data_IF_741411549626
#
_entry.id   IF_741411549626
#
_cell.length_a   1.000
_cell.length_b   1.000
_cell.length_c   1.000
_cell.angle_alpha   90.00
_cell.angle_beta   90.00
_cell.angle_gamma   90.00
#
_symmetry.space_group_name_H-M   'P 1'
#
loop_
_entity.id
_entity.type
_entity.pdbx_description
1 polymer ?
#
# COMPACT_ATOMS: atom_id res chain seq x y z
N UNK A 1 9.17 21.50 -27.65
CA UNK A 1 9.11 20.75 -26.28
C UNK A 1 7.94 20.00 -25.99
N UNK A 2 7.74 19.01 -26.53
CA UNK A 2 5.94 18.63 -26.54
C UNK A 2 5.93 18.52 -24.89
N UNK A 3 4.31 18.89 -24.40
CA UNK A 3 3.97 18.75 -23.26
C UNK A 3 4.04 17.33 -22.86
N UNK A 4 4.54 16.59 -21.80
CA UNK A 4 4.57 15.48 -21.27
C UNK A 4 2.76 15.21 -21.03
N UNK A 5 2.54 14.16 -21.70
CA UNK A 5 1.09 14.17 -21.95
C UNK A 5 0.63 13.46 -20.51
N UNK A 6 0.00 14.64 -19.81
CA UNK A 6 -0.70 14.40 -18.38
C UNK A 6 -1.55 12.85 -18.23
N UNK A 7 -2.46 12.59 -19.64
CA UNK A 7 -3.17 11.74 -19.89
C UNK A 7 -2.65 10.28 -19.60
N UNK A 8 -1.49 10.16 -19.72
CA UNK A 8 -1.00 8.50 -19.48
C UNK A 8 -1.16 7.95 -18.39
N UNK A 9 -0.94 6.76 -17.69
CA UNK A 9 -1.09 6.11 -16.76
C UNK A 9 0.58 5.48 -16.15
N UNK A 10 1.33 5.57 -17.26
CA UNK A 10 2.64 5.35 -16.97
C UNK A 10 3.58 6.65 -17.63
N UNK A 11 4.42 7.07 -16.55
CA UNK A 11 5.37 8.06 -17.16
C UNK A 11 6.60 7.43 -17.25
N UNK A 12 7.26 6.91 -18.46
CA UNK A 12 7.05 7.06 -19.98
C UNK A 12 5.79 6.33 -20.02
N UNK A 13 5.02 7.11 -21.30
CA UNK A 13 3.84 5.90 -21.96
C UNK A 13 4.65 4.35 -22.53
N UNK A 14 3.75 3.54 -22.08
CA UNK A 14 3.94 2.32 -22.45
C UNK A 14 2.98 1.38 -23.08
N UNK A 15 3.64 0.76 -24.58
CA UNK A 15 2.84 -0.10 -24.92
C UNK A 15 2.73 -1.63 -24.71
N UNK A 16 1.42 -1.98 -24.43
CA UNK A 16 1.26 -2.92 -24.03
C UNK A 16 1.18 -3.95 -25.10
N UNK A 17 1.92 -4.67 -24.99
CA UNK A 17 1.57 -5.81 -26.32
C UNK A 17 0.63 -6.73 -26.44
N UNK A 18 0.33 -6.77 -25.59
CA UNK A 18 -1.17 -8.12 -25.06
C UNK A 18 -2.43 -7.71 -25.30
N UNK A 19 -2.55 -6.15 -24.90
CA UNK A 19 -3.88 -5.84 -25.73
C UNK A 19 -4.43 -6.22 -26.69
N UNK A 20 -4.51 -7.28 -26.93
CA UNK A 20 -5.70 -7.49 -27.87
C UNK A 20 -6.85 -6.78 -27.15
N UNK A 21 -6.95 -5.77 -27.66
CA UNK A 21 -7.85 -4.22 -27.90
C UNK A 21 -9.77 -5.00 -27.72
N UNK A 22 -10.68 -5.92 -26.78
CA UNK A 22 -11.67 -6.20 -26.89
C UNK A 22 -12.33 -4.48 -26.72
N UNK A 23 -12.48 -3.92 -27.73
CA UNK A 23 -13.06 -2.34 -27.72
C UNK A 23 -14.40 -2.38 -27.55
N UNK A 24 -14.79 -3.09 -25.85
CA UNK A 24 -15.69 -2.83 -25.05
C UNK A 24 -15.89 -1.80 -24.39
N UNK A 25 -15.11 -0.97 -23.90
CA UNK A 25 -15.12 0.07 -22.89
C UNK A 25 -15.04 1.32 -23.90
N UNK A 26 -16.45 2.07 -24.71
CA UNK A 26 -16.45 3.49 -25.52
C UNK A 26 -15.32 4.57 -24.74
N UNK A 27 -14.52 4.69 -26.24
CA UNK A 27 -13.87 5.98 -26.08
C UNK A 27 -14.62 6.83 -25.72
N UNK A 28 -14.25 7.76 -24.50
CA UNK A 28 -15.09 9.12 -24.22
C UNK A 28 -15.84 8.63 -23.43
N UNK A 29 -16.29 7.39 -22.98
CA UNK A 29 -17.73 7.44 -22.17
C UNK A 29 -17.61 8.10 -20.98
N UNK A 30 -18.56 8.55 -20.32
CA UNK A 30 -18.79 8.86 -19.01
C UNK A 30 -19.71 7.94 -18.50
N UNK A 31 -18.65 7.98 -16.66
CA UNK A 31 -19.18 7.31 -15.89
C UNK A 31 -19.35 8.12 -14.53
N UNK A 32 -20.50 7.69 -14.15
CA UNK A 32 -21.34 8.19 -13.15
C UNK A 32 -20.94 7.37 -12.14
N UNK A 33 -20.22 8.48 -10.92
CA UNK A 33 -19.81 7.68 -9.71
C UNK A 33 -21.03 7.67 -8.65
N UNK A 34 -21.63 6.91 -7.89
CA UNK A 34 -22.80 7.11 -7.16
C UNK A 34 -22.66 7.58 -5.86
N UNK A 35 -21.90 7.15 -5.24
CA UNK A 35 -21.34 7.70 -3.89
C UNK A 35 -20.58 9.01 -3.53
N UNK A 36 -19.48 9.04 -4.55
CA UNK A 36 -19.48 10.73 -4.82
C UNK A 36 -20.20 11.86 -5.33
N UNK A 37 -21.13 11.03 -6.09
CA UNK A 37 -21.87 12.14 -6.92
C UNK A 37 -21.24 12.34 -8.20
N UNK A 38 -20.12 12.05 -8.57
CA UNK A 38 -19.20 12.85 -9.35
C UNK A 38 -19.38 12.14 -11.27
N UNK A 39 -19.07 12.85 -12.34
CA UNK A 39 -18.87 12.36 -13.34
C UNK A 39 -17.31 12.21 -14.00
N UNK A 40 -16.98 11.40 -14.68
CA UNK A 40 -15.66 11.15 -14.99
C UNK A 40 -15.96 10.85 -16.32
N UNK A 41 -15.14 11.35 -17.29
CA UNK A 41 -14.68 11.34 -19.10
C UNK A 41 -13.53 10.40 -18.84
N UNK A 42 -13.76 8.64 -19.43
CA UNK A 42 -12.62 7.98 -19.61
C UNK A 42 -11.83 8.69 -21.05
N UNK A 43 -10.52 8.46 -20.52
CA UNK A 43 -9.48 8.55 -21.35
C UNK A 43 -9.37 7.06 -22.59
N UNK A 44 -8.84 6.79 -23.12
CA UNK A 44 -8.07 5.48 -23.82
C UNK A 44 -7.69 4.86 -22.96
N UNK A 45 -7.95 3.57 -23.45
CA UNK A 45 -7.59 2.33 -22.06
C UNK A 45 -5.98 1.61 -22.79
N UNK A 46 -5.57 1.91 -21.66
CA UNK A 46 -3.99 2.23 -22.20
C UNK A 46 -3.14 0.27 -21.45
N UNK A 47 -4.17 -0.46 -20.27
CA UNK A 47 -4.01 -1.99 -20.09
C UNK A 47 -5.21 -2.39 -20.38
N UNK A 48 -4.59 -3.62 -20.70
CA UNK A 48 -6.04 -4.41 -20.61
C UNK A 48 -5.54 -6.23 -20.89
N UNK A 49 -6.09 -6.70 -19.92
CA UNK A 49 -5.59 -8.23 -19.43
C UNK A 49 -6.77 -8.88 -19.29
N UNK A 50 -7.06 -10.19 -20.29
CA UNK A 50 -7.97 -11.38 -19.71
C UNK A 50 -7.18 -12.31 -18.88
N UNK A 51 -8.42 -12.96 -17.90
CA UNK A 51 -8.37 -13.77 -16.33
C UNK A 51 -8.95 -14.80 -16.65
N UNK A 52 -8.52 -16.12 -16.45
CA UNK A 52 -9.10 -17.02 -15.76
C UNK A 52 -9.01 -17.44 -14.43
N UNK A 53 -10.12 -17.45 -13.74
CA UNK A 53 -10.30 -17.86 -12.75
C UNK A 53 -10.85 -18.83 -12.37
N UNK A 54 -10.98 -19.65 -10.79
CA UNK A 54 -11.11 -21.05 -10.55
C UNK A 54 -11.78 -20.85 -9.07
N UNK A 55 -12.55 -20.71 -8.77
CA UNK A 55 -13.07 -20.84 -7.48
C UNK A 55 -13.88 -22.66 -7.37
N UNK A 56 -13.73 -23.00 -6.20
CA UNK A 56 -14.01 -24.91 -5.87
C UNK A 56 -15.48 -24.91 -6.06
N UNK A 57 -16.17 -24.07 -5.64
CA UNK A 57 -17.76 -24.07 -5.49
C UNK A 57 -18.57 -23.84 -6.77
N UNK A 58 -17.55 -22.59 -7.71
CA UNK A 58 -18.34 -22.11 -8.91
C UNK A 58 -17.71 -22.53 -10.17
N UNK A 59 -16.77 -23.23 -10.28
CA UNK A 59 -15.78 -23.62 -11.29
C UNK A 59 -14.63 -22.65 -11.57
N UNK A 60 -15.07 -22.49 -13.25
CA UNK A 60 -13.94 -21.36 -13.66
C UNK A 60 -14.96 -20.57 -14.34
N UNK A 61 -14.19 -19.27 -14.45
CA UNK A 61 -15.15 -18.27 -15.15
C UNK A 61 -13.75 -17.03 -16.07
N UNK A 62 -14.23 -15.88 -16.76
CA UNK A 62 -12.86 -15.52 -17.06
C UNK A 62 -13.81 -14.09 -17.28
N UNK A 63 -12.65 -13.29 -16.79
CA UNK A 63 -13.18 -11.41 -17.23
C UNK A 63 -11.82 -10.93 -17.46
N UNK A 64 -12.14 -9.87 -17.99
CA UNK A 64 -11.41 -8.91 -18.75
C UNK A 64 -11.55 -7.28 -17.85
N UNK A 65 -9.97 -7.27 -17.64
CA UNK A 65 -9.83 -6.00 -16.87
C UNK A 65 -9.14 -5.24 -17.52
N UNK A 66 -9.56 -3.93 -17.84
CA UNK A 66 -9.40 -2.77 -18.67
C UNK A 66 -8.86 -1.43 -18.09
N UNK A 67 -7.71 -0.88 -17.87
CA UNK A 67 -7.09 0.32 -16.87
C UNK A 67 -7.18 1.70 -17.73
N UNK A 68 -7.55 2.77 -17.34
CA UNK A 68 -7.27 3.88 -18.02
C UNK A 68 -7.46 5.02 -17.44
N UNK A 69 -6.62 6.03 -17.34
CA UNK A 69 -6.68 7.49 -16.88
C UNK A 69 -8.38 7.95 -17.17
N UNK A 70 -9.04 8.58 -15.96
CA UNK A 70 -9.79 9.60 -16.79
C UNK A 70 -10.14 11.01 -15.68
N UNK A 71 -10.52 11.75 -16.26
CA UNK A 71 -11.34 12.66 -15.73
C UNK A 71 -11.84 13.50 -15.66
N UNK A 72 -12.62 14.07 -14.14
CA UNK A 72 -13.34 14.58 -13.85
C UNK A 72 -14.15 15.62 -14.31
N UNK A 73 -15.48 15.54 -14.92
CA UNK A 73 -15.96 16.50 -15.94
C UNK A 73 -17.14 17.19 -15.18
N UNK A 74 -17.98 16.63 -13.82
CA UNK A 74 -18.65 17.06 -12.96
C UNK A 74 -17.93 16.49 -11.19
N UNK A 75 -18.48 17.55 -10.51
CA UNK A 75 -18.07 17.39 -8.96
C UNK A 75 -17.58 18.44 -8.39
N UNK A 76 -16.42 18.30 -7.26
CA UNK A 76 -15.95 18.95 -6.87
C UNK A 76 -14.61 19.83 -7.09
N UNK A 77 -13.70 18.53 -7.85
CA UNK A 77 -12.45 18.84 -8.36
C UNK A 77 -12.42 18.55 -9.79
N UNK A 78 -13.32 18.86 -10.45
CA UNK A 78 -13.74 19.10 -12.33
C UNK A 78 -11.69 19.16 -12.75
N UNK A 79 -11.28 18.99 -13.98
CA UNK A 79 -10.40 18.50 -14.07
C UNK A 79 -9.03 17.62 -13.36
N UNK A 80 -9.87 16.77 -12.06
CA UNK A 80 -8.85 16.09 -11.84
C UNK A 80 -8.59 15.30 -12.78
N UNK A 81 -7.57 14.06 -11.95
CA UNK A 81 -7.07 12.59 -13.33
C UNK A 81 -7.47 12.08 -12.04
N UNK A 82 -7.43 10.61 -12.44
CA UNK A 82 -8.01 9.62 -11.77
C UNK A 82 -7.69 8.39 -12.79
N UNK A 83 -6.93 7.59 -11.82
CA UNK A 83 -7.06 5.71 -12.67
C UNK A 83 -8.17 4.84 -12.51
N UNK A 84 -8.75 4.64 -13.26
CA UNK A 84 -10.00 3.62 -13.47
C UNK A 84 -9.53 2.07 -13.64
N UNK A 85 -10.37 1.17 -13.16
CA UNK A 85 -10.33 -0.11 -13.35
C UNK A 85 -11.21 -0.52 -14.21
N UNK A 86 -11.94 -1.29 -15.06
CA UNK A 86 -12.81 -1.60 -14.86
C UNK A 86 -12.87 -3.09 -15.30
N UNK A 87 -13.33 -3.93 -14.69
CA UNK A 87 -13.39 -5.69 -15.29
C UNK A 87 -14.99 -6.26 -15.20
N UNK A 88 -14.88 -6.47 -16.70
CA UNK A 88 -16.23 -6.97 -16.90
C UNK A 88 -15.80 -8.99 -17.46
N UNK A 89 -16.83 -9.48 -16.54
CA UNK A 89 -16.99 -11.01 -16.12
C UNK A 89 -17.63 -11.02 -17.99
N UNK A 90 -16.84 -12.16 -18.65
CA UNK A 90 -17.09 -12.64 -20.22
C UNK A 90 -17.20 -13.99 -19.59
N UNK A 91 -17.53 -14.60 -19.39
CA UNK A 91 -17.25 -16.32 -19.22
C UNK A 91 -18.19 -16.44 -17.98
N UNK A 92 -19.29 -16.84 -18.41
CA UNK A 92 -20.38 -17.57 -17.10
C UNK A 92 -19.31 -18.41 -16.41
N UNK A 93 -19.84 -18.37 -15.11
CA UNK A 93 -19.41 -19.49 -14.49
C UNK A 93 -19.08 -21.13 -15.00
N UNK A 94 -18.60 -22.07 -14.61
CA UNK A 94 -19.00 -23.47 -14.93
C UNK A 94 -19.72 -24.31 -14.36
N UNK A 95 -19.96 -24.17 -13.02
CA UNK A 95 -20.89 -24.72 -12.00
C UNK A 95 -21.35 -23.76 -11.46
N UNK A 96 -22.12 -22.31 -12.06
CA UNK A 96 -23.03 -21.67 -10.91
C UNK A 96 -24.31 -22.46 -11.12
N UNK A 97 -25.46 -22.09 -10.85
CA UNK A 97 -26.61 -22.10 -10.72
C UNK A 97 -27.61 -20.99 -11.78
N UNK A 98 -28.42 -21.75 -12.49
CA UNK A 98 -29.55 -21.01 -13.00
C UNK A 98 -29.72 -19.83 -12.25
N UNK A 99 -30.24 -20.09 -11.35
CA UNK A 99 -31.44 -19.39 -10.05
C UNK A 99 -30.56 -18.35 -8.98
N UNK A 100 -29.34 -18.37 -8.93
CA UNK A 100 -28.19 -17.36 -8.22
C UNK A 100 -29.04 -15.88 -8.73
N UNK A 101 -29.85 -15.39 -7.95
CA UNK A 101 -30.14 -13.93 -8.02
C UNK A 101 -29.30 -12.82 -7.67
N UNK A 102 -27.85 -13.07 -6.85
CA UNK A 102 -26.93 -12.95 -6.88
C UNK A 102 -25.63 -12.32 -7.59
N UNK A 103 -24.92 -11.55 -7.41
CA UNK A 103 -23.83 -11.43 -8.48
C UNK A 103 -22.45 -12.28 -7.98
N UNK A 104 -22.46 -12.91 -8.45
CA UNK A 104 -20.95 -13.64 -8.43
C UNK A 104 -19.64 -13.07 -8.29
N UNK A 105 -18.83 -12.77 -7.77
CA UNK A 105 -17.41 -11.89 -8.02
C UNK A 105 -16.31 -12.71 -8.02
N UNK A 106 -15.64 -12.92 -8.47
CA UNK A 106 -14.29 -13.67 -8.24
C UNK A 106 -13.75 -12.90 -6.74
N UNK A 107 -12.79 -14.14 -6.45
CA UNK A 107 -12.30 -13.49 -5.10
C UNK A 107 -11.44 -12.27 -5.29
N UNK A 108 -10.60 -12.27 -5.91
CA UNK A 108 -9.50 -11.37 -6.70
C UNK A 108 -10.36 -10.00 -6.40
N UNK A 109 -11.52 -10.07 -6.95
CA UNK A 109 -12.10 -8.36 -7.26
C UNK A 109 -12.41 -8.11 -6.08
N UNK A 110 -13.45 -8.96 -4.93
CA UNK A 110 -13.82 -8.79 -3.79
C UNK A 110 -12.35 -8.43 -2.98
N UNK A 111 -11.20 -9.66 -3.11
CA UNK A 111 -9.86 -8.96 -2.18
C UNK A 111 -9.34 -7.46 -2.53
N UNK A 112 -9.38 -6.92 -3.77
CA UNK A 112 -8.88 -5.63 -4.18
C UNK A 112 -9.73 -4.59 -3.58
N UNK A 113 -11.27 -4.97 -4.14
CA UNK A 113 -12.18 -3.85 -2.98
C UNK A 113 -11.92 -4.23 -1.80
N UNK A 114 -11.72 -5.08 -0.91
CA UNK A 114 -11.42 -5.05 0.20
C UNK A 114 -10.36 -4.59 0.28
N UNK A 115 -9.51 -4.56 0.06
CA UNK A 115 -7.86 -4.35 0.52
C UNK A 115 -7.93 -2.85 0.07
N UNK A 116 -8.19 -2.19 -0.79
CA UNK A 116 -8.08 -0.45 -1.21
C UNK A 116 -9.08 0.14 -0.04
N UNK A 117 -10.20 -0.56 0.12
CA UNK A 117 -11.16 0.12 1.28
C UNK A 117 -10.33 0.19 2.44
N UNK A 118 -10.11 -1.17 2.95
CA UNK A 118 -9.23 -0.96 4.19
C UNK A 118 -8.09 0.29 4.29
N UNK A 119 -7.28 0.34 3.18
CA UNK A 119 -6.04 1.01 3.44
C UNK A 119 -6.33 2.38 3.22
N UNK A 120 -7.44 2.47 2.42
CA UNK A 120 -8.01 4.43 2.11
C UNK A 120 -8.07 4.94 3.54
N UNK A 121 -9.16 3.73 4.02
CA UNK A 121 -9.82 4.37 5.35
C UNK A 121 -8.56 4.15 6.51
N UNK A 122 -7.79 3.37 6.60
CA UNK A 122 -6.72 3.21 6.99
C UNK A 122 -5.85 4.58 7.05
N UNK A 123 -5.92 5.43 6.20
CA UNK A 123 -5.01 6.63 5.95
C UNK A 123 -3.71 5.72 4.99
N UNK A 124 -3.84 4.88 4.48
CA UNK A 124 -2.15 4.23 3.97
C UNK A 124 -2.02 5.04 2.53
N UNK A 125 -0.29 5.78 2.46
CA UNK A 125 -0.42 6.59 1.40
C UNK A 125 0.75 5.86 0.27
N UNK A 126 0.98 4.51 0.62
CA UNK A 126 2.16 3.78 -0.27
C UNK A 126 0.97 2.65 -1.26
N UNK A 127 -0.20 3.10 -1.34
CA UNK A 127 -1.01 2.65 -1.94
C UNK A 127 -2.12 3.74 -2.80
N UNK A 128 -2.71 3.34 -3.98
CA UNK A 128 -4.05 4.71 -4.69
C UNK A 128 -5.08 4.23 -3.70
N UNK A 129 -5.43 5.60 -3.22
CA UNK A 129 -6.37 5.94 -2.42
C UNK A 129 -8.20 5.06 -3.31
N UNK A 130 -8.87 4.50 -2.70
CA UNK A 130 -10.33 4.49 -3.88
C UNK A 130 -10.89 5.46 -3.51
N UNK A 131 -11.58 6.27 -4.23
CA UNK A 131 -12.18 6.99 -4.41
C UNK A 131 -13.86 6.89 -4.60
N UNK A 132 -14.10 5.82 -5.41
CA UNK A 132 -15.44 5.14 -5.27
C UNK A 132 -15.38 4.77 -6.20
N UNK A 133 -15.95 3.25 -5.69
CA UNK A 133 -16.78 2.04 -6.85
C UNK A 133 -18.01 1.75 -7.52
N UNK A 134 -18.28 1.11 -8.62
CA UNK A 134 -19.34 0.64 -9.04
C UNK A 134 -19.57 -0.64 -9.24
N UNK A 135 -20.77 -1.67 -8.95
CA UNK A 135 -21.05 -2.86 -9.69
C UNK A 135 -22.36 -2.75 -10.16
N UNK A 136 -22.01 -3.40 -11.07
CA UNK A 136 -23.51 -3.34 -12.03
C UNK A 136 -23.38 -4.80 -12.98
N UNK A 137 -24.81 -5.15 -12.71
CA UNK A 137 -25.26 -6.33 -13.26
C UNK A 137 -25.72 -6.38 -14.89
N UNK A 138 -24.66 -7.37 -15.36
CA UNK A 138 -24.57 -6.99 -17.31
C UNK A 138 -25.94 -7.77 -17.45
N UNK A 139 -26.73 -6.91 -18.22
CA UNK A 139 -28.16 -7.19 -19.04
C UNK A 139 -28.10 -8.24 -20.33
N UNK A 140 -29.03 -8.09 -21.12
CA UNK A 140 -29.09 -9.11 -22.04
C UNK A 140 -28.82 -8.63 -23.61
N UNK A 141 -27.96 -7.55 -23.38
CA UNK A 141 -27.51 -6.55 -24.20
C UNK A 141 -25.79 -6.75 -23.80
N UNK A 142 -25.55 -7.23 -22.88
CA UNK A 142 -23.64 -7.49 -23.70
C UNK A 142 -23.51 -8.80 -23.22
N UNK A 143 -22.23 -9.32 -23.43
CA UNK A 143 -21.69 -10.55 -23.58
C UNK A 143 -22.17 -12.10 -22.35
N UNK A 144 -22.34 -11.57 -20.99
CA UNK A 144 -22.60 -12.21 -20.10
C UNK A 144 -23.66 -12.04 -19.34
N UNK A 145 -25.10 -11.98 -20.01
CA UNK A 145 -26.09 -11.54 -19.09
C UNK A 145 -26.66 -12.75 -18.02
N UNK A 146 -26.73 -11.02 -16.56
CA UNK A 146 -26.32 -11.75 -15.39
C UNK A 146 -24.99 -11.46 -14.79
N UNK A 147 -23.71 -11.36 -15.51
CA UNK A 147 -22.61 -11.59 -14.86
C UNK A 147 -22.40 -9.80 -14.14
N UNK A 148 -21.32 -9.66 -14.23
CA UNK A 148 -20.86 -8.55 -13.71
C UNK A 148 -20.26 -7.52 -14.34
N UNK A 149 -20.06 -6.21 -14.34
CA UNK A 149 -19.36 -5.13 -14.68
C UNK A 149 -18.88 -4.47 -13.03
N UNK A 150 -17.39 -4.58 -12.46
CA UNK A 150 -16.89 -3.68 -11.37
C UNK A 150 -16.10 -2.60 -12.16
N UNK A 151 -15.95 -1.33 -11.47
CA UNK A 151 -15.75 0.05 -12.12
C UNK A 151 -14.77 0.05 -10.62
N UNK A 152 -13.83 0.46 -10.16
CA UNK A 152 -12.83 0.99 -9.35
C UNK A 152 -12.05 2.23 -9.74
N UNK A 153 -12.44 3.44 -9.22
CA UNK A 153 -11.95 5.23 -9.27
C UNK A 153 -11.11 5.34 -8.15
N UNK A 154 -9.76 5.53 -8.54
CA UNK A 154 -9.06 5.39 -7.66
C UNK A 154 -7.31 6.74 -7.94
N UNK A 155 -7.06 6.95 -7.06
CA UNK A 155 -6.24 7.93 -7.14
C UNK A 155 -5.18 7.71 -8.10
N UNK A 156 -4.91 9.09 -8.94
CA UNK A 156 -3.80 8.85 -10.09
C UNK A 156 -2.60 9.00 -9.09
N UNK A 157 -1.54 7.45 -8.75
CA UNK A 157 -0.24 8.10 -8.32
C UNK A 157 0.74 8.66 -8.96
N UNK A 158 1.82 9.82 -8.77
CA UNK A 158 2.85 9.72 -9.57
C UNK A 158 4.05 9.03 -9.33
N UNK A 159 4.75 8.68 -10.36
CA UNK A 159 5.91 8.41 -10.42
C UNK A 159 5.93 7.05 -12.15
N UNK A 160 6.66 6.06 -12.04
CA UNK A 160 6.98 5.12 -13.26
C UNK A 160 6.93 4.37 -12.95
N UNK A 161 6.06 3.16 -13.85
CA UNK A 161 5.88 1.84 -13.44
C UNK A 161 7.36 0.84 -13.81
N UNK A 162 7.63 0.31 -12.91
CA UNK A 162 8.82 -0.50 -13.14
C UNK A 162 8.71 -1.43 -14.18
N UNK A 163 8.25 -1.71 -14.66
CA UNK A 163 8.52 -3.27 -16.00
C UNK A 163 9.84 -2.86 -17.02
N UNK A 164 9.67 -1.79 -17.13
CA UNK A 164 11.28 -0.95 -18.09
C UNK A 164 12.48 -0.99 -17.18
N UNK A 165 12.09 -1.36 -16.18
CA UNK A 165 13.61 -1.60 -14.83
C UNK A 165 14.95 -2.07 -15.57
N UNK A 166 14.67 -3.22 -16.82
CA UNK A 166 15.75 -3.96 -16.87
C UNK A 166 16.71 -3.11 -18.19
N UNK A 167 15.79 -1.84 -18.84
CA UNK A 167 16.34 -1.24 -19.56
C UNK A 167 17.28 0.44 -18.81
N UNK A 168 16.77 0.27 -17.64
CA UNK A 168 17.50 1.64 -16.43
C UNK A 168 18.82 1.31 -16.99
N UNK A 169 19.44 2.50 -16.63
CA UNK A 169 21.08 2.60 -16.46
C UNK A 169 21.21 2.13 -15.04
N UNK A 170 22.67 1.40 -14.72
CA UNK A 170 22.65 1.02 -13.67
C UNK A 170 22.83 2.20 -12.70
N UNK A 171 22.90 3.22 -12.47
CA UNK A 171 22.96 4.40 -11.38
C UNK A 171 21.20 4.55 -11.48
N UNK A 172 20.61 4.40 -12.20
CA UNK A 172 18.82 4.54 -11.74
C UNK A 172 17.93 2.90 -11.52
N UNK A 173 18.67 2.20 -12.12
CA UNK A 173 18.57 1.06 -10.87
C UNK A 173 18.80 0.54 -9.62
N UNK A 174 19.63 1.99 -9.45
CA UNK A 174 20.29 1.65 -7.60
C UNK A 174 19.70 2.89 -7.26
N UNK A 175 19.53 3.44 -7.63
CA UNK A 175 18.34 4.24 -6.96
C UNK A 175 16.79 3.91 -6.75
N UNK A 176 16.14 3.33 -7.56
CA UNK A 176 15.34 2.31 -7.20
C UNK A 176 15.33 1.11 -6.03
N UNK A 177 16.33 0.57 -6.08
CA UNK A 177 16.50 -0.24 -5.17
C UNK A 177 16.97 0.20 -3.78
N UNK A 178 17.66 1.10 -3.91
CA UNK A 178 17.56 2.26 -2.17
C UNK A 178 15.99 2.94 -2.06
N UNK A 179 15.61 3.26 -2.93
CA UNK A 179 13.81 3.98 -2.35
C UNK A 179 13.39 2.79 -2.47
N UNK A 180 12.99 1.37 -2.51
CA UNK A 180 12.60 0.57 -2.40
C UNK A 180 12.84 -0.47 -1.00
N UNK A 181 14.27 -0.21 -0.76
CA UNK A 181 14.68 -0.67 0.12
C UNK A 181 14.50 -0.06 1.59
N UNK A 182 14.58 1.27 1.40
CA UNK A 182 14.40 2.60 2.21
C UNK A 182 13.05 1.90 2.46
N UNK A 183 12.02 1.75 2.08
CA UNK A 183 10.42 1.74 1.94
C UNK A 183 9.86 1.18 3.00
N UNK A 184 11.02 -0.42 2.87
CA UNK A 184 10.58 -1.82 3.43
C UNK A 184 11.25 -2.00 4.90
N UNK A 185 12.78 -1.33 5.11
CA UNK A 185 13.78 -1.60 5.91
C UNK A 185 12.96 -0.63 7.56
N UNK A 186 11.98 -0.16 7.67
CA UNK A 186 11.94 0.84 8.91
C UNK A 186 11.60 0.07 10.03
N UNK A 187 10.73 -1.37 9.75
CA UNK A 187 9.93 -2.26 10.74
C UNK A 187 10.86 -2.30 12.22
N UNK A 188 12.43 -2.29 12.17
CA UNK A 188 13.49 -3.03 13.28
C UNK A 188 13.43 -1.97 14.27
N UNK A 189 13.18 -0.63 14.25
CA UNK A 189 13.42 0.42 15.21
C UNK A 189 12.39 0.99 15.97
N UNK A 190 11.02 0.15 15.59
CA UNK A 190 10.16 0.57 15.64
C UNK A 190 9.91 -0.51 17.20
N UNK A 191 9.69 -2.12 16.75
CA UNK A 191 9.75 -2.66 17.47
C UNK A 191 10.85 -2.78 19.20
N UNK A 192 12.20 -2.11 18.59
CA UNK A 192 13.12 -2.07 19.76
C UNK A 192 12.85 -0.88 20.64
N UNK A 193 12.68 0.52 20.03
CA UNK A 193 11.93 1.55 20.57
C UNK A 193 10.59 1.22 21.06
N UNK A 194 9.57 0.30 20.51
CA UNK A 194 8.85 0.26 21.44
C UNK A 194 9.24 -0.98 22.89
N UNK A 195 9.95 -1.30 22.44
CA UNK A 195 10.73 -2.28 23.71
C UNK A 195 11.07 -1.73 25.05
N UNK A 196 11.83 -0.71 24.37
CA UNK A 196 13.17 0.00 25.08
C UNK A 196 12.06 1.39 25.68
N UNK A 197 11.03 1.59 24.99
CA UNK A 197 10.09 3.17 25.89
C UNK A 197 9.51 1.88 26.98
N UNK A 198 8.65 0.85 26.67
CA UNK A 198 8.14 0.10 27.56
C UNK A 198 9.21 -0.25 28.58
N UNK A 199 10.27 -0.71 27.99
CA UNK A 199 10.70 -1.27 29.38
C UNK A 199 11.23 0.13 30.46
N UNK A 200 11.63 1.07 29.84
CA UNK A 200 12.01 2.36 30.57
C UNK A 200 10.74 2.72 31.64
N UNK A 201 9.46 2.50 30.83
CA UNK A 201 8.12 2.84 31.62
C UNK A 201 8.35 1.85 32.60
N UNK A 202 8.72 0.70 32.55
CA UNK A 202 8.38 -0.77 33.94
C UNK A 202 9.76 -0.35 34.65
N UNK A 203 10.46 0.23 34.45
CA UNK A 203 11.77 0.82 35.35
C UNK A 203 11.62 2.29 36.36
N UNK A 204 11.04 2.78 35.46
CA UNK A 204 10.90 4.10 35.96
C UNK A 204 9.00 4.01 37.62
N UNK A 205 8.68 3.13 36.91
CA UNK A 205 7.14 2.26 37.88
C UNK A 205 8.06 1.76 39.00
N UNK A 206 8.56 1.12 38.92
CA UNK A 206 9.80 0.24 39.75
C UNK A 206 10.66 1.00 40.57
N UNK A 207 11.50 1.62 40.10
CA UNK A 207 12.41 2.63 40.93
C UNK A 207 10.87 3.51 42.17
N UNK A 208 9.88 3.77 41.36
CA UNK A 208 9.12 5.07 41.82
C UNK A 208 8.62 3.67 43.43
N UNK A 209 7.92 2.60 43.18
CA UNK A 209 7.60 1.95 43.79
C UNK A 209 8.26 1.32 44.87
N UNK A 210 9.80 1.14 44.45
CA UNK A 210 10.55 0.75 45.25
C UNK A 210 11.34 2.12 46.21
N UNK A 211 10.99 3.46 45.78
CA UNK A 211 11.48 4.84 46.84
C UNK A 211 10.71 4.52 47.99
N UNK A 212 9.61 3.99 48.15
CA UNK A 212 8.93 4.07 49.21
C UNK A 212 8.13 5.54 49.89
N UNK A 213 8.20 6.05 48.81
CA UNK A 213 7.00 7.39 47.89
C UNK A 213 5.87 7.20 48.32
N UNK A 214 5.20 8.11 49.78
CA UNK A 214 3.90 7.60 49.07
C UNK A 214 3.31 8.61 48.50
N UNK A 215 2.19 8.33 47.95
CA UNK A 215 0.99 8.81 47.28
C UNK A 215 0.89 10.18 47.70
N UNK A 216 0.84 10.83 46.57
CA UNK A 216 1.34 12.49 46.47
C UNK A 216 -0.62 12.98 46.92
N UNK A 217 -0.08 14.19 48.07
CA UNK A 217 -1.58 14.38 48.72
C UNK A 217 -2.17 15.68 47.60
N UNK A 218 -3.31 15.99 47.95
CA UNK A 218 -4.30 16.53 46.82
C UNK A 218 -3.64 17.67 46.72
N UNK A 219 -3.49 18.57 45.49
CA UNK A 219 -2.83 19.67 45.23
C UNK A 219 -1.10 19.73 45.16
N UNK A 220 -0.56 18.62 45.61
CA UNK A 220 1.00 18.76 45.15
C UNK A 220 1.32 18.76 43.71
N UNK A 221 2.64 19.00 43.39
CA UNK A 221 2.67 19.05 42.14
C UNK A 221 3.81 17.83 42.14
N UNK A 222 3.04 17.18 41.32
CA UNK A 222 4.31 15.74 40.94
C UNK A 222 5.13 15.47 40.01
N UNK A 223 6.33 14.87 40.21
CA UNK A 223 6.84 14.59 38.67
C UNK A 223 6.09 13.12 38.44
N UNK A 224 6.04 12.89 36.87
CA UNK A 224 5.10 11.88 36.23
C UNK A 224 6.37 11.43 35.97
N UNK A 225 6.75 10.35 36.44
CA UNK A 225 8.19 9.29 35.72
C UNK A 225 8.05 8.96 34.17
N UNK A 226 6.82 8.92 33.66
CA UNK A 226 6.08 8.42 32.55
C UNK A 226 6.04 9.68 31.17
N UNK A 227 6.48 10.59 31.75
CA UNK A 227 6.58 12.06 30.99
C UNK A 227 7.63 12.76 31.60
N UNK A 228 9.03 13.23 31.36
CA UNK A 228 10.47 13.72 31.86
C UNK A 228 10.32 14.90 31.81
N UNK A 229 9.99 15.95 32.64
CA UNK A 229 9.98 17.37 32.11
C UNK A 229 8.55 18.05 32.30
N UNK A 230 7.74 17.59 32.29
CA UNK A 230 6.04 17.96 33.10
C UNK A 230 5.82 17.52 34.23
N UNK A 231 5.05 18.58 35.24
CA UNK A 231 4.91 18.49 36.37
C UNK A 231 3.22 18.54 36.33
N UNK A 232 2.28 17.80 36.94
CA UNK A 232 1.13 17.74 36.56
C UNK A 232 0.77 18.00 38.33
N UNK A 233 -0.55 18.60 38.24
CA UNK A 233 -1.64 18.72 39.92
C UNK A 233 -2.96 17.92 39.40
N UNK A 234 -2.89 17.63 40.84
CA UNK A 234 -4.44 16.46 41.05
C UNK A 234 -5.26 17.62 41.39
N UNK A 235 -6.42 17.50 41.08
CA UNK A 235 -8.05 18.08 40.67
C UNK A 235 -8.62 17.86 42.01
N UNK A 236 -9.35 18.95 42.41
CA UNK A 236 -10.27 18.84 43.57
C UNK A 236 -11.28 17.19 43.67
N UNK A 237 -11.21 16.57 42.72
CA UNK A 237 -11.94 14.78 42.83
C UNK A 237 -10.98 13.96 43.32
N UNK A 238 -9.50 14.32 43.43
CA UNK A 238 -8.61 13.39 43.82
C UNK A 238 -7.84 12.59 42.43
N UNK A 239 -8.88 12.64 41.10
CA UNK A 239 -8.58 12.34 40.19
C UNK A 239 -7.21 13.24 39.20
N UNK A 240 -6.54 12.90 38.60
CA UNK A 240 -5.06 13.17 37.13
C UNK A 240 -6.61 13.71 36.59
N UNK A 241 -6.52 15.25 35.86
CA UNK A 241 -7.02 15.69 34.95
C UNK A 241 -6.11 15.28 33.71
N UNK A 242 -6.12 14.38 33.02
CA UNK A 242 -5.85 14.14 32.49
C UNK A 242 -6.45 14.06 30.82
N UNK A 243 -5.71 14.86 29.95
CA UNK A 243 -6.41 15.14 28.75
C UNK A 243 -6.87 13.88 28.00
N UNK A 244 -6.43 12.92 28.41
CA UNK A 244 -7.10 11.65 27.76
C UNK A 244 -7.60 10.63 28.66
N UNK A 245 -9.14 10.41 28.92
CA UNK A 245 -10.16 10.48 29.49
C UNK A 245 -9.89 8.88 30.08
N UNK A 246 -8.71 8.36 31.02
CA UNK A 246 -8.69 7.17 31.54
C UNK A 246 -9.34 7.27 32.79
N UNK A 247 -10.66 6.16 32.47
CA UNK A 247 -11.30 5.80 34.18
C UNK A 247 -10.51 4.04 34.72
N UNK A 248 -10.29 4.22 36.22
CA UNK A 248 -10.11 3.04 36.64
C UNK A 248 -9.01 1.97 36.66
N UNK A 249 -7.87 2.05 36.50
CA UNK A 249 -6.59 1.18 35.87
C UNK A 249 -6.52 -0.33 37.32
N UNK A 250 -7.15 -1.44 36.94
CA UNK A 250 -7.15 -2.50 37.34
C UNK A 250 -6.23 -3.37 36.25
N UNK A 251 -5.07 -4.07 35.92
CA UNK A 251 -4.56 -5.18 35.26
C UNK A 251 -4.70 -4.78 33.71
N UNK A 252 -5.32 -4.06 33.10
CA UNK A 252 -5.65 -3.91 31.67
C UNK A 252 -4.46 -2.68 31.29
N UNK A 253 -3.32 -2.68 31.58
CA UNK A 253 -2.06 -1.70 31.21
C UNK A 253 -1.85 -1.67 29.45
N UNK A 254 -1.63 -3.13 28.85
CA UNK A 254 -1.45 -3.44 27.84
C UNK A 254 -2.25 -3.10 26.73
N UNK A 255 -3.54 -2.49 26.67
CA UNK A 255 -4.74 -2.32 25.85
C UNK A 255 -4.87 -0.65 25.22
N UNK A 256 -3.97 0.39 26.07
CA UNK A 256 -4.64 1.42 26.25
C UNK A 256 -3.43 2.51 25.50
N UNK A 257 -2.68 2.44 24.97
CA UNK A 257 -1.67 3.32 24.06
C UNK A 257 -1.68 2.75 22.44
N UNK A 258 -2.96 3.96 22.30
CA UNK A 258 -4.25 4.16 21.29
C UNK A 258 -4.19 5.36 20.79
N UNK A 259 -3.03 6.72 21.47
CA UNK A 259 -4.02 7.92 20.91
C UNK A 259 -3.89 8.05 19.30
N UNK A 260 -4.30 8.98 18.34
CA UNK A 260 -4.74 9.22 17.28
C UNK A 260 -3.21 10.38 17.31
N UNK A 261 -3.27 11.11 18.15
CA UNK A 261 -1.36 11.33 18.17
C UNK A 261 -0.32 10.74 17.90
N UNK A 262 -0.32 9.71 19.01
CA UNK A 262 1.24 8.44 18.37
C UNK A 262 0.85 7.86 17.24
N UNK A 263 -0.12 7.75 16.60
CA UNK A 263 -0.46 6.66 15.40
C UNK A 263 0.24 8.10 14.39
N UNK A 264 -0.50 9.56 14.46
CA UNK A 264 -0.25 10.51 13.76
C UNK A 264 1.58 10.61 13.49
N UNK A 265 2.36 10.53 14.72
CA UNK A 265 3.84 10.48 15.32
C UNK A 265 4.34 9.70 14.17
N UNK A 266 3.86 8.17 14.31
CA UNK A 266 4.44 6.65 13.83
C UNK A 266 4.47 6.93 12.52
N UNK A 267 3.12 7.48 11.48
CA UNK A 267 3.48 7.53 10.25
C UNK A 267 3.93 8.31 9.90
N UNK A 268 4.15 9.28 10.17
CA UNK A 268 5.22 10.44 9.92
C UNK A 268 6.87 9.90 9.79
N UNK A 269 7.13 8.69 9.91
CA UNK A 269 8.43 8.00 10.46
C UNK A 269 8.62 6.82 9.80
N UNK A 270 7.42 5.96 8.84
CA UNK A 270 7.59 4.86 8.30
C UNK A 270 7.82 5.37 6.57
N UNK A 271 8.81 4.45 6.46
CA UNK A 271 8.79 4.02 4.79
C UNK A 271 7.33 3.97 4.09
N UNK A 272 7.35 4.31 2.92
CA UNK A 272 5.79 4.03 2.40
C UNK A 272 5.35 2.58 2.24
N UNK A 273 5.87 1.29 1.60
CA UNK A 273 5.76 -0.28 1.37
C UNK A 273 5.40 -0.72 2.85
N UNK A 274 6.63 -0.12 3.71
CA UNK A 274 5.94 -0.37 5.31
C UNK A 274 4.33 -0.11 5.60
N UNK A 275 4.56 0.58 5.49
CA UNK A 275 2.84 1.20 5.78
C UNK A 275 2.03 0.47 5.29
N UNK A 276 2.26 -0.21 3.83
CA UNK A 276 1.40 -1.30 3.53
C UNK A 276 1.41 -2.54 4.66
N UNK A 277 2.43 -2.92 4.42
CA UNK A 277 2.57 -4.06 5.49
C UNK A 277 1.95 -4.01 6.97
N UNK A 278 2.37 -2.85 7.53
CA UNK A 278 1.42 -2.43 8.77
C UNK A 278 0.28 -3.00 8.29
N UNK A 279 -0.97 -2.82 7.64
CA UNK A 279 -2.21 -3.88 7.90
C UNK A 279 -2.49 -5.18 7.75
N UNK A 280 -0.92 -5.90 8.00
CA UNK A 280 -1.05 -7.10 8.10
C UNK A 280 -1.32 -7.60 6.38
N UNK A 281 -1.21 -7.28 5.77
CA UNK A 281 -1.09 -7.12 4.09
C UNK A 281 0.32 -7.72 3.32
N UNK A 282 0.14 -9.34 2.38
CA UNK A 282 1.17 -9.51 1.66
C UNK A 282 0.44 -9.28 0.32
N UNK A 283 1.29 -9.17 -0.48
CA UNK A 283 1.77 -9.10 -1.71
C UNK A 283 1.73 -10.22 -2.46
N UNK A 284 0.85 -11.25 -3.25
CA UNK A 284 1.40 -12.70 -3.67
C UNK A 284 2.43 -12.52 -4.84
N UNK A 285 1.55 -11.46 -5.71
CA UNK A 285 2.01 -10.88 -7.09
C UNK A 285 3.30 -9.92 -6.86
N UNK A 286 4.16 -10.46 -6.74
CA UNK A 286 5.79 -9.52 -6.11
C UNK A 286 6.36 -9.52 -7.29
N UNK A 287 5.98 -8.57 -8.38
CA UNK A 287 6.91 -8.07 -9.75
C UNK A 287 6.90 -6.72 -9.56
N UNK A 288 7.83 -6.04 -10.42
CA UNK A 288 7.86 -5.02 -10.90
C UNK A 288 7.16 -4.03 -11.47
N UNK A 289 5.89 -4.57 -11.96
CA UNK A 289 4.82 -4.15 -12.81
C UNK A 289 3.89 -3.83 -11.43
N UNK A 290 4.28 -3.75 -10.52
CA UNK A 290 3.32 -3.70 -9.05
C UNK A 290 3.83 -2.47 -8.45
N UNK A 291 4.67 -1.77 -8.88
CA UNK A 291 5.73 -1.29 -7.70
C UNK A 291 5.64 0.07 -8.96
N UNK A 292 5.49 1.28 -8.10
CA UNK A 292 5.87 2.60 -9.50
C UNK A 292 6.78 2.85 -8.13
N UNK A 293 7.60 3.85 -9.14
CA UNK A 293 8.85 4.83 -8.44
C UNK A 293 8.55 6.39 -8.98
N UNK A 294 8.31 7.22 -7.87
CA UNK A 294 8.54 8.28 -8.05
C UNK A 294 9.90 9.22 -7.58
N UNK A 295 10.45 9.30 -8.99
CA UNK A 295 11.86 9.40 -8.86
C UNK A 295 12.23 10.79 -8.01
N UNK A 296 11.17 12.25 -8.29
CA UNK A 296 10.92 13.08 -7.44
C UNK A 296 10.88 13.45 -6.20
N UNK A 297 10.08 12.06 -5.50
CA UNK A 297 9.71 12.62 -4.11
C UNK A 297 10.64 11.43 -3.65
N UNK A 298 11.31 10.32 -4.06
CA UNK A 298 11.72 9.28 -3.75
C UNK A 298 11.17 8.08 -3.05
N UNK A 299 10.08 8.50 -3.78
CA UNK A 299 8.85 7.26 -3.15
C UNK A 299 8.61 6.50 -3.32
N UNK A 300 8.11 5.06 -3.39
CA UNK A 300 7.56 4.08 -3.90
C UNK A 300 5.83 3.60 -3.17
N UNK A 301 5.23 3.19 -4.58
CA UNK A 301 4.02 2.96 -4.14
C UNK A 301 3.44 0.85 -4.65
N UNK A 302 3.05 0.40 -3.91
CA UNK A 302 2.09 -0.60 -4.12
C UNK A 302 0.98 -0.43 -5.03
N UNK A 303 0.60 -0.82 -5.91
CA UNK A 303 -0.33 -1.39 -7.05
C UNK A 303 -0.89 -2.22 -7.37
N UNK A 304 -2.09 -2.62 -7.54
CA UNK A 304 -2.63 -4.01 -8.15
C UNK A 304 -3.18 -5.39 -7.34
N UNK A 305 -3.55 -4.63 -6.00
CA UNK A 305 -3.77 -4.80 -5.05
C UNK A 305 -4.71 -6.43 -4.69
N UNK A 306 -4.89 -7.10 -6.44
CA UNK A 306 -6.18 -8.43 -6.21
C UNK A 306 -5.48 -9.56 -5.78
N UNK A 307 -4.00 -9.85 -5.56
CA UNK A 307 -3.29 -10.92 -5.56
C UNK A 307 -2.56 -10.78 -3.54
N UNK A 308 -3.42 -9.44 -2.98
CA UNK A 308 -2.70 -8.93 -1.65
C UNK A 308 -3.55 -9.66 -0.68
N UNK A 309 -3.29 -10.46 -0.16
CA UNK A 309 -3.88 -11.19 0.91
C UNK A 309 -3.34 -11.24 2.53
N UNK A 310 -4.19 -11.34 3.73
CA UNK A 310 -4.00 -11.02 5.24
C UNK A 310 -2.66 -11.93 5.17
N UNK A 311 -1.93 -11.31 5.97
CA UNK A 311 -0.70 -12.28 6.22
C UNK A 311 -0.56 -11.54 7.55
N UNK A 312 -0.17 -12.49 8.77
CA UNK A 312 -0.12 -11.79 10.18
C UNK A 312 1.51 -11.94 10.73
N UNK A 313 2.31 -12.31 9.78
CA UNK A 313 4.26 -12.59 9.89
C UNK A 313 4.37 -11.01 9.07
N UNK A 314 5.37 -10.19 10.09
CA UNK A 314 6.12 -9.32 9.58
C UNK A 314 7.47 -9.70 9.09
N UNK A 315 7.92 -9.53 8.14
CA UNK A 315 9.50 -9.91 7.83
C UNK A 315 10.48 -8.73 7.86
N UNK A 316 11.43 -8.96 8.09
CA UNK A 316 12.37 -7.74 8.20
C UNK A 316 12.89 -8.02 6.43
N UNK A 317 12.86 -6.84 6.01
CA UNK A 317 13.76 -6.46 4.74
C UNK A 317 15.27 -7.39 4.56
N UNK A 318 14.68 -8.28 3.33
CA UNK A 318 16.10 -9.02 3.37
C UNK A 318 16.15 -8.41 1.52
N UNK A 319 17.34 -7.77 1.77
CA UNK A 319 17.75 -6.83 0.32
C UNK A 319 17.64 -7.80 -1.22
N UNK A 320 18.41 -8.91 -1.00
CA UNK A 320 18.59 -10.24 -1.69
C UNK A 320 17.45 -11.19 -2.06
N UNK A 321 16.59 -11.24 -1.36
CA UNK A 321 15.83 -11.90 -1.30
C UNK A 321 14.22 -10.62 -1.65
N UNK A 322 14.19 -9.70 -1.02
CA UNK A 322 13.19 -8.73 -1.50
C UNK A 322 13.02 -8.49 -2.77
N UNK A 323 14.83 -7.69 -3.24
CA UNK A 323 14.78 -7.53 -4.46
C UNK A 323 14.50 -8.42 -5.72
N UNK A 324 14.75 -9.50 -5.81
CA UNK A 324 14.92 -10.81 -6.05
C UNK A 324 13.34 -11.16 -6.38
N UNK A 325 12.41 -10.92 -5.27
CA UNK A 325 11.29 -11.30 -5.18
C UNK A 325 10.16 -10.61 -6.14
N UNK A 326 10.69 -9.57 -6.27
CA UNK A 326 9.90 -8.09 -6.79
C UNK A 326 10.45 -7.74 -8.19
N UNK A 327 11.39 -8.34 -8.54
CA UNK A 327 11.91 -8.30 -10.05
C UNK A 327 13.25 -7.20 -9.76
N UNK A 328 13.67 -7.00 -8.72
CA UNK A 328 14.60 -5.41 -8.84
C UNK A 328 16.07 -6.52 -8.77
N UNK A 329 16.35 -7.31 -9.03
CA UNK A 329 17.40 -7.89 -8.47
C UNK A 329 18.77 -7.75 -10.25
N UNK A 330 17.91 -7.76 -10.96
CA UNK A 330 19.02 -7.31 -12.60
C UNK A 330 17.89 -7.03 -14.00
N UNK A 331 18.35 -7.12 -14.81
CA UNK A 331 17.94 -7.41 -16.26
C UNK A 331 18.05 -8.56 -16.38
N UNK A 332 16.82 -8.87 -17.12
CA UNK A 332 15.78 -10.27 -16.95
C UNK A 332 16.77 -11.45 -16.78
N UNK A 333 16.06 -12.83 -16.42
CA UNK A 333 16.56 -13.85 -15.94
C UNK A 333 17.19 -14.27 -16.80
N UNK A 334 18.70 -14.37 -17.03
CA UNK A 334 19.54 -15.01 -18.53
C UNK A 334 20.39 -15.39 -18.72
N UNK A 335 21.01 -13.65 -18.43
CA UNK A 335 22.60 -13.18 -18.13
C UNK A 335 23.36 -13.25 -16.81
N UNK A 336 24.93 -13.87 -17.16
CA UNK A 336 25.74 -13.84 -16.01
C UNK A 336 26.02 -12.42 -15.37
N UNK A 337 25.05 -11.79 -15.61
CA UNK A 337 25.36 -9.82 -15.01
C UNK A 337 25.10 -10.14 -13.94
N UNK A 338 26.00 -10.04 -13.14
CA UNK A 338 26.51 -9.83 -11.69
C UNK A 338 26.10 -8.72 -11.43
N UNK A 339 24.87 -8.38 -11.19
CA UNK A 339 24.46 -6.62 -10.40
C UNK A 339 25.40 -6.18 -9.21
N UNK A 340 26.04 -5.21 -9.39
CA UNK A 340 27.35 -5.39 -8.14
C UNK A 340 26.82 -4.55 -6.90
N UNK A 341 25.24 -4.09 -7.25
CA UNK A 341 24.11 -3.92 -6.30
C UNK A 341 24.06 -4.94 -5.00
N UNK A 342 23.78 -6.08 -5.94
CA UNK A 342 23.18 -7.83 -5.35
C UNK A 342 23.58 -8.08 -4.01
N UNK A 343 23.76 -7.66 -2.93
CA UNK A 343 24.27 -8.50 -2.09
C UNK A 343 24.18 -10.06 -2.06
N UNK A 344 25.61 -10.39 -1.84
CA UNK A 344 25.15 -12.23 -1.65
C UNK A 344 24.71 -13.05 -0.90
N UNK A 345 23.97 -13.88 -1.42
CA UNK A 345 23.05 -15.09 -1.03
C UNK A 345 23.66 -14.75 1.04
N UNK A 346 24.47 -14.65 1.40
CA UNK A 346 25.00 -15.28 2.61
C UNK A 346 25.09 -13.83 3.30
N UNK A 347 24.87 -12.84 2.38
CA UNK A 347 25.66 -11.35 3.44
C UNK A 347 24.63 -10.84 3.58
N UNK A 348 24.70 -10.78 4.98
CA UNK A 348 23.66 -10.40 6.45
C UNK A 348 24.02 -8.32 6.27
N UNK A 349 23.03 -8.19 5.64
CA UNK A 349 23.18 -6.59 5.81
C UNK A 349 21.98 -6.27 6.59
N UNK A 350 22.29 -5.02 7.35
CA UNK A 350 21.47 -4.50 8.01
C UNK A 350 20.55 -3.61 7.53
N UNK A 351 19.55 -2.88 8.22
CA UNK A 351 18.45 -2.37 7.11
C UNK A 351 18.52 -0.75 7.03
N UNK A 352 19.73 -0.46 7.15
CA UNK A 352 19.93 1.03 7.42
C UNK A 352 20.37 1.90 5.72
N UNK A 353 20.23 2.72 5.82
CA UNK A 353 20.55 3.70 4.75
C UNK A 353 21.30 3.72 4.23
N UNK A 354 22.46 3.54 5.45
CA UNK A 354 24.16 3.76 5.37
C UNK A 354 24.39 2.47 4.49
N UNK A 355 24.03 1.05 4.82
CA UNK A 355 24.08 -0.06 3.92
C UNK A 355 23.82 -0.41 2.33
N UNK A 356 22.78 0.25 2.53
CA UNK A 356 21.86 0.69 1.25
C UNK A 356 22.89 1.51 0.27
N UNK A 357 23.14 2.15 0.45
CA UNK A 357 24.05 3.57 -0.05
C UNK A 357 25.63 2.62 0.07
N UNK A 358 25.99 2.07 0.87
CA UNK A 358 27.49 1.21 0.79
C UNK A 358 26.95 -0.07 -0.05
N UNK A 359 26.19 -0.73 -0.35
CA UNK A 359 26.03 -1.60 -1.58
C UNK A 359 25.81 -0.90 -2.72
N UNK A 360 25.19 0.18 -2.83
CA UNK A 360 25.36 1.37 -4.43
C UNK A 360 26.84 1.40 -4.54
N UNK A 361 27.77 1.90 -3.52
CA UNK A 361 29.31 2.75 -3.94
C UNK A 361 30.22 1.44 -4.71
N UNK A 362 29.56 0.01 -4.07
CA UNK A 362 30.59 -1.18 -5.12
C UNK A 362 30.43 -1.00 -6.58
N UNK A 363 29.18 -0.45 -7.10
CA UNK A 363 28.80 -0.06 -8.60
C UNK A 363 30.05 0.69 -8.95
N UNK A 364 30.50 1.79 -8.33
CA UNK A 364 31.79 2.93 -8.72
C UNK A 364 32.72 2.39 -8.78
N UNK A 365 33.34 0.79 -8.00
CA UNK A 365 34.61 0.20 -8.05
C UNK A 365 34.82 -0.67 -9.16
N UNK A 366 34.04 -1.34 -9.98
CA UNK A 366 33.54 -1.97 -10.92
C UNK A 366 33.88 -1.54 -12.58
N UNK A 367 33.36 -0.34 -12.10
CA UNK A 367 33.22 0.72 -13.78
C UNK A 367 34.67 1.41 -13.95
N UNK A 368 35.48 0.80 -13.03
CA UNK A 368 37.29 1.48 -13.33
C UNK A 368 37.95 0.13 -14.04
#
# INVERSE_FOLDING_TARGET
>A
MASKDEDDLFDPPQEIADAELYDYIPKNFLLYMKNTQTEWRLGKVQSEKYRNHYQRHYGETGDICSVCVATQTEGPSVGMKAVVKIKVQVQRWTRAFPDDDEILLTDEIERELDNLTRLTEGGCTATPRLIDSNMVRQDNGYLNPGGYIVVLLMEKLPGMNLLGFANFSLEKRNQVRIAFGRAMSYIVDLEDTIYSDTAQCFRAYRDWKESGLSRPERGEEYYNPMMPGRKEKLDDSGETLSALGARKVDSDVFYHFRSEEWISRMTEKLGDVQEFYRFNIRHLDTNRRNVLWDEQNDRVYIVDLEDAIYWKEHRRFWAYRDWEEWGLSGPERGEEYYDPMMPGLKEKLDDSDKTLYALAARTKHVLK
#
